data_IF_984349458731
#
_entry.id   IF_984349458731
#
_cell.length_a   1.000
_cell.length_b   1.000
_cell.length_c   1.000
_cell.angle_alpha   90.00
_cell.angle_beta   90.00
_cell.angle_gamma   90.00
#
_symmetry.space_group_name_H-M   'P 1'
#
loop_
_entity.id
_entity.type
_entity.pdbx_description
1 polymer ?
#
# COMPACT_ATOMS: atom_id res chain seq x y z
N UNK A 1 -13.06 -15.80 8.63
CA UNK A 1 -12.20 -16.44 8.05
C UNK A 1 -12.12 -18.07 7.60
N UNK A 2 -11.73 -18.60 6.88
CA UNK A 2 -11.77 -20.10 6.20
C UNK A 2 -10.64 -20.58 6.26
N UNK A 3 -10.07 -21.63 7.02
CA UNK A 3 -9.09 -22.41 7.34
C UNK A 3 -9.06 -23.81 6.42
N UNK A 4 -8.41 -24.18 5.50
CA UNK A 4 -8.72 -24.94 4.67
C UNK A 4 -7.45 -26.24 4.08
N UNK A 5 -7.19 -27.49 4.41
CA UNK A 5 -5.81 -28.38 3.89
C UNK A 5 -6.23 -28.79 3.07
N UNK A 6 -5.05 -29.41 1.81
CA UNK A 6 -5.48 -30.49 0.83
C UNK A 6 -3.54 -31.15 1.08
N UNK A 7 -4.07 -32.43 0.97
CA UNK A 7 -3.04 -33.57 0.82
C UNK A 7 -2.53 -33.90 0.02
N UNK A 8 -1.39 -34.24 -0.15
CA UNK A 8 -1.04 -35.23 -1.19
C UNK A 8 -0.18 -36.31 -0.46
N UNK A 9 0.19 -37.20 -1.33
CA UNK A 9 0.69 -38.46 -0.78
C UNK A 9 1.22 -39.17 -2.46
N UNK A 10 2.11 -39.18 -2.77
CA UNK A 10 2.87 -40.10 -3.53
C UNK A 10 3.22 -41.22 -3.16
N UNK A 11 2.52 -42.63 -3.26
CA UNK A 11 3.27 -43.73 -3.18
C UNK A 11 2.27 -44.68 -2.12
N UNK A 12 1.27 -44.73 -2.56
CA UNK A 12 0.23 -45.53 -2.19
C UNK A 12 -0.32 -45.78 -0.95
N UNK A 13 0.19 -45.18 0.33
CA UNK A 13 -0.10 -45.14 1.76
C UNK A 13 -1.37 -44.46 1.76
N UNK A 14 -2.05 -44.62 2.94
CA UNK A 14 -3.04 -43.87 3.30
C UNK A 14 -3.05 -42.03 3.80
N UNK A 15 -2.79 -40.94 3.23
CA UNK A 15 -2.94 -39.89 3.64
C UNK A 15 -3.60 -39.82 5.10
N UNK A 16 -2.76 -38.94 5.87
CA UNK A 16 -2.97 -38.39 6.99
C UNK A 16 -4.33 -37.15 7.17
N UNK A 17 -4.88 -37.83 7.91
CA UNK A 17 -5.94 -37.13 8.02
C UNK A 17 -6.11 -35.65 9.14
N UNK A 18 -5.87 -34.55 8.83
CA UNK A 18 -5.61 -33.41 9.46
C UNK A 18 -6.77 -33.09 10.68
N UNK A 19 -6.51 -32.89 11.47
CA UNK A 19 -7.93 -32.79 12.51
C UNK A 19 -7.51 -31.00 13.26
N UNK A 20 -8.24 -30.40 12.32
CA UNK A 20 -7.46 -28.78 13.05
C UNK A 20 -8.77 -28.72 14.33
N UNK A 21 -7.99 -28.32 15.91
CA UNK A 21 -8.67 -28.09 17.12
C UNK A 21 -8.95 -26.48 17.38
N UNK A 22 -10.18 -25.93 17.15
CA UNK A 22 -10.12 -24.46 18.16
C UNK A 22 -9.81 -24.66 19.53
N UNK A 23 -8.62 -23.67 19.78
CA UNK A 23 -8.57 -23.55 21.43
C UNK A 23 -7.81 -22.13 21.81
N UNK A 24 -8.56 -21.65 22.70
CA UNK A 24 -8.23 -21.01 23.41
C UNK A 24 -6.72 -21.20 24.29
N UNK A 25 -6.05 -20.88 24.01
CA UNK A 25 -4.69 -20.75 24.54
C UNK A 25 -4.20 -20.19 26.53
N UNK A 26 -5.29 -19.05 26.23
CA UNK A 26 -5.47 -18.57 27.60
C UNK A 26 -4.33 -17.35 27.84
N UNK A 27 -3.76 -17.07 26.38
CA UNK A 27 -2.69 -16.04 26.17
C UNK A 27 -3.38 -14.71 25.84
N UNK A 28 -4.05 -14.51 26.35
CA UNK A 28 -5.01 -13.25 26.10
C UNK A 28 -5.43 -13.09 24.18
N UNK A 29 -4.55 -13.43 23.44
CA UNK A 29 -4.34 -13.51 21.58
C UNK A 29 -5.73 -13.85 21.08
N UNK A 30 -6.39 -14.32 22.06
CA UNK A 30 -8.24 -15.00 21.65
C UNK A 30 -7.48 -16.73 21.13
N UNK A 31 -9.03 -17.39 20.25
CA UNK A 31 -9.39 -18.65 20.00
C UNK A 31 -8.25 -18.95 18.83
N UNK A 32 -7.50 -19.58 18.91
CA UNK A 32 -6.13 -19.84 17.78
C UNK A 32 -7.01 -21.45 17.02
N UNK A 33 -6.22 -21.89 16.26
CA UNK A 33 -6.60 -23.25 15.72
C UNK A 33 -5.30 -24.22 15.41
N UNK A 34 -5.15 -25.06 16.12
CA UNK A 34 -4.52 -26.12 16.28
C UNK A 34 -3.96 -27.79 15.91
N UNK A 35 -3.25 -28.05 15.55
CA UNK A 35 -3.35 -29.29 14.91
C UNK A 35 -2.01 -29.76 15.01
N UNK A 36 -1.58 -31.25 15.13
CA UNK A 36 -0.68 -31.98 15.54
C UNK A 36 -0.65 -33.40 14.59
N UNK A 37 -0.13 -33.55 13.55
CA UNK A 37 0.16 -34.75 12.49
C UNK A 37 1.70 -35.08 12.21
N UNK A 38 1.99 -36.26 11.77
CA UNK A 38 3.11 -36.84 10.62
C UNK A 38 2.87 -36.77 9.98
N UNK A 39 4.41 -36.11 8.40
CA UNK A 39 4.36 -36.73 7.83
C UNK A 39 5.39 -37.68 7.43
N UNK A 40 5.27 -38.18 6.36
CA UNK A 40 6.01 -39.07 5.79
C UNK A 40 6.54 -38.63 4.20
N UNK A 41 8.21 -39.68 4.09
CA UNK A 41 9.00 -39.07 2.89
C UNK A 41 7.87 -39.13 1.52
N UNK A 42 7.67 -38.30 1.12
CA UNK A 42 6.62 -37.78 -0.48
C UNK A 42 5.48 -37.76 0.13
N UNK A 43 4.88 -37.21 1.63
CA UNK A 43 3.69 -36.57 1.57
C UNK A 43 3.66 -35.18 1.88
N UNK A 44 2.77 -34.13 1.20
CA UNK A 44 2.83 -32.93 1.21
C UNK A 44 1.65 -32.30 1.78
N UNK A 45 1.51 -30.89 2.70
CA UNK A 45 0.72 -30.57 3.05
C UNK A 45 0.55 -29.25 2.47
N UNK A 46 -0.86 -28.58 1.72
CA UNK A 46 -1.11 -27.16 1.67
C UNK A 46 -1.85 -26.83 2.93
N UNK A 47 -1.79 -25.64 3.50
CA UNK A 47 -2.67 -24.84 4.21
C UNK A 47 -3.02 -23.52 3.65
N UNK A 48 -4.54 -23.47 3.56
CA UNK A 48 -4.97 -22.10 2.35
C UNK A 48 -6.33 -21.81 3.82
N UNK A 49 -5.48 -20.51 4.03
CA UNK A 49 -6.10 -19.28 4.67
C UNK A 49 -6.98 -18.38 3.49
N UNK A 50 -8.02 -17.99 3.79
CA UNK A 50 -8.79 -17.21 2.85
C UNK A 50 -9.94 -16.05 3.51
N UNK A 51 -10.41 -14.80 3.06
CA UNK A 51 -11.34 -14.25 3.77
C UNK A 51 -12.93 -15.32 3.05
N UNK A 52 -13.56 -15.44 3.97
CA UNK A 52 -14.63 -15.91 3.56
C UNK A 52 -15.40 -15.00 2.16
N UNK A 53 -15.92 -15.37 1.14
CA UNK A 53 -16.55 -14.49 0.47
C UNK A 53 -17.77 -13.83 0.92
N UNK A 54 -18.36 -12.21 0.31
CA UNK A 54 -19.50 -12.02 1.23
C UNK A 54 -20.41 -12.49 0.05
N UNK A 55 -20.15 -13.01 -1.11
CA UNK A 55 -21.58 -13.65 -1.48
C UNK A 55 -21.29 -14.80 -2.02
N UNK A 56 -22.27 -15.67 -1.49
CA UNK A 56 -22.10 -17.04 -1.56
C UNK A 56 -23.24 -17.53 -2.77
N UNK A 57 -23.72 -16.99 -3.95
CA UNK A 57 -24.19 -17.83 -4.96
C UNK A 57 -23.25 -18.54 -6.14
N UNK A 58 -24.19 -19.37 -6.36
CA UNK A 58 -23.87 -20.60 -6.78
C UNK A 58 -22.86 -20.43 -7.99
N UNK A 59 -22.94 -19.54 -8.61
CA UNK A 59 -22.39 -18.97 -9.61
C UNK A 59 -21.16 -18.41 -9.47
N UNK A 60 -21.10 -17.45 -8.00
CA UNK A 60 -19.70 -17.08 -7.40
C UNK A 60 -18.87 -17.94 -6.94
N UNK A 61 -19.56 -18.90 -6.05
CA UNK A 61 -18.50 -20.09 -5.52
C UNK A 61 -18.07 -20.75 -6.19
N UNK A 62 -18.75 -20.94 -7.59
CA UNK A 62 -18.11 -21.94 -8.56
C UNK A 62 -16.56 -21.04 -9.51
N UNK A 63 -16.68 -19.92 -9.34
CA UNK A 63 -16.05 -18.82 -9.79
C UNK A 63 -14.81 -18.46 -8.41
N UNK A 64 -14.72 -18.71 -7.45
CA UNK A 64 -14.18 -17.72 -6.40
C UNK A 64 -14.05 -18.92 -5.22
N UNK A 65 -14.34 -20.06 -5.42
CA UNK A 65 -14.14 -21.33 -4.19
C UNK A 65 -14.44 -22.77 -4.71
N UNK A 66 -13.10 -22.63 -6.18
CA UNK A 66 -13.05 -23.90 -6.92
C UNK A 66 -12.77 -25.35 -5.61
N UNK A 67 -13.09 -26.26 -5.60
CA UNK A 67 -12.61 -27.99 -5.12
C UNK A 67 -11.08 -27.74 -4.65
N UNK A 68 -10.54 -27.43 -3.88
CA UNK A 68 -9.26 -27.24 -3.35
C UNK A 68 -8.79 -28.79 -4.16
N UNK A 69 -7.52 -28.81 -4.89
CA UNK A 69 -6.65 -29.92 -4.83
C UNK A 69 -4.93 -29.93 -4.85
N UNK A 70 -4.28 -30.77 -4.89
CA UNK A 70 -3.29 -30.75 -5.02
C UNK A 70 -2.56 -30.22 -5.97
N UNK A 71 -3.16 -30.54 -7.41
CA UNK A 71 -2.90 -30.15 -8.54
C UNK A 71 -3.45 -28.63 -8.62
N UNK A 72 -4.61 -27.77 -8.47
CA UNK A 72 -4.78 -27.04 -8.10
C UNK A 72 -4.06 -26.03 -7.65
N UNK A 73 -3.52 -26.34 -6.25
CA UNK A 73 -2.24 -25.17 -5.07
C UNK A 73 -1.14 -24.82 -5.41
N UNK A 74 -0.68 -26.32 -6.46
CA UNK A 74 0.70 -26.00 -7.29
C UNK A 74 0.47 -24.92 -8.36
N UNK A 75 -0.37 -24.95 -9.04
CA UNK A 75 -0.85 -24.18 -10.25
C UNK A 75 -0.62 -22.82 -9.80
N UNK A 76 -1.64 -22.50 -8.85
CA UNK A 76 -1.77 -21.49 -8.12
C UNK A 76 -0.16 -20.97 -7.75
N UNK A 77 0.45 -21.74 -7.35
CA UNK A 77 2.11 -21.00 -6.78
C UNK A 77 2.41 -20.99 -8.19
N UNK A 78 2.64 -21.41 -8.80
CA UNK A 78 3.01 -21.46 -10.29
C UNK A 78 2.74 -19.90 -10.79
N UNK A 79 1.27 -19.66 -10.93
CA UNK A 79 0.76 -18.66 -11.59
C UNK A 79 1.34 -17.64 -10.70
N UNK A 80 1.38 -17.58 -9.88
CA UNK A 80 1.84 -16.42 -8.81
C UNK A 80 3.35 -16.47 -9.19
N UNK A 81 4.27 -17.29 -9.31
CA UNK A 81 5.59 -16.97 -9.80
C UNK A 81 6.24 -16.15 -11.03
N UNK A 82 5.18 -16.79 -12.10
CA UNK A 82 4.91 -16.73 -13.50
C UNK A 82 4.29 -15.28 -13.40
N UNK A 83 3.82 -14.78 -12.37
CA UNK A 83 3.25 -13.42 -12.74
C UNK A 83 4.38 -12.35 -11.93
N UNK A 84 5.10 -12.59 -11.12
CA UNK A 84 5.99 -11.88 -10.77
C UNK A 84 7.27 -11.44 -10.95
N UNK A 85 7.62 -12.75 -11.68
CA UNK A 85 8.62 -13.07 -12.74
C UNK A 85 8.34 -11.92 -13.80
N UNK A 86 7.03 -12.41 -14.75
CA UNK A 86 7.05 -11.46 -15.66
C UNK A 86 6.41 -9.68 -15.52
N UNK A 87 6.02 -9.84 -14.39
CA UNK A 87 6.39 -8.13 -13.84
C UNK A 87 7.78 -8.03 -13.60
N UNK A 88 8.91 -8.17 -13.04
CA UNK A 88 9.65 -7.47 -12.94
C UNK A 88 10.42 -7.58 -14.02
N UNK A 89 10.51 -8.49 -14.74
CA UNK A 89 11.17 -8.75 -16.25
C UNK A 89 10.83 -7.64 -17.03
N UNK A 90 9.74 -6.73 -16.68
CA UNK A 90 9.17 -5.30 -17.70
C UNK A 90 10.31 -4.09 -17.02
N UNK A 91 11.34 -4.31 -15.73
CA UNK A 91 11.85 -3.53 -15.57
C UNK A 91 13.00 -3.14 -16.51
N UNK A 92 13.50 -1.71 -16.93
CA UNK A 92 14.78 -1.76 -17.65
C UNK A 92 16.17 -1.19 -17.30
N UNK A 93 16.18 -1.12 -15.70
CA UNK A 93 17.55 -1.38 -15.15
C UNK A 93 18.60 -2.55 -15.29
N UNK A 94 19.72 -2.63 -15.24
CA UNK A 94 20.71 -3.02 -15.90
C UNK A 94 22.04 -3.28 -15.00
N UNK A 95 22.14 -1.83 -14.39
CA UNK A 95 23.21 -1.51 -13.36
C UNK A 95 23.44 -2.22 -12.41
N UNK A 96 24.79 -1.93 -11.87
CA UNK A 96 25.62 -2.79 -10.55
C UNK A 96 24.38 -3.32 -9.62
N UNK A 97 23.13 -2.88 -9.21
CA UNK A 97 22.54 -2.74 -7.77
C UNK A 97 21.43 -3.34 -8.34
N UNK A 98 21.89 -4.61 -9.32
CA UNK A 98 20.23 -5.40 -9.97
C UNK A 98 19.56 -5.58 -8.82
N UNK A 99 19.75 -6.81 -8.10
CA UNK A 99 19.14 -7.10 -6.93
C UNK A 99 18.34 -6.44 -6.10
N UNK A 100 19.10 -5.51 -5.69
CA UNK A 100 18.56 -4.40 -4.69
C UNK A 100 17.36 -3.64 -5.18
N UNK A 101 17.63 -3.38 -6.40
CA UNK A 101 16.85 -2.32 -7.08
C UNK A 101 15.28 -3.23 -7.66
N UNK A 102 15.48 -4.63 -7.98
CA UNK A 102 14.70 -5.60 -8.19
C UNK A 102 13.63 -6.00 -7.20
N UNK A 103 14.28 -5.86 -5.40
CA UNK A 103 13.65 -6.48 -4.17
C UNK A 103 13.25 -5.12 -3.87
N UNK A 104 13.95 -4.08 -3.94
CA UNK A 104 13.05 -3.01 -4.22
C UNK A 104 11.87 -2.20 -4.48
N UNK A 105 11.77 -2.67 -6.03
CA UNK A 105 10.79 -2.62 -6.51
C UNK A 105 9.67 -3.34 -6.18
N UNK A 106 9.79 -4.76 -6.18
CA UNK A 106 8.83 -6.05 -5.41
C UNK A 106 7.91 -5.51 -4.32
N UNK A 107 8.89 -4.63 -3.52
CA UNK A 107 8.50 -4.17 -2.31
C UNK A 107 7.51 -3.50 -2.60
N UNK A 108 7.64 -2.22 -3.13
CA UNK A 108 6.96 -1.10 -3.87
C UNK A 108 5.81 -1.43 -4.25
N UNK A 109 5.77 -2.65 -5.15
CA UNK A 109 4.53 -2.97 -5.99
C UNK A 109 4.15 -3.88 -4.64
N UNK A 110 4.40 -5.06 -3.88
CA UNK A 110 3.62 -5.09 -3.02
C UNK A 110 2.73 -4.41 -1.85
N UNK A 111 3.15 -3.14 -1.89
CA UNK A 111 2.51 -1.88 -0.98
C UNK A 111 1.73 -1.11 -1.70
N UNK A 112 2.12 -1.56 -3.06
CA UNK A 112 0.36 -0.40 -4.38
C UNK A 112 -1.09 -1.57 -3.84
N UNK A 113 -1.81 -1.29 -3.85
CA UNK A 113 -3.52 -1.82 -3.49
C UNK A 113 -3.77 -1.47 -5.26
N UNK A 114 -3.99 -2.79 -5.81
CA UNK A 114 -3.78 -3.23 -7.08
C UNK A 114 -5.77 -2.49 -7.49
N UNK A 115 -6.43 -2.56 -6.98
CA UNK A 115 -7.79 -1.61 -7.52
C UNK A 115 -8.03 -0.18 -7.40
N UNK A 116 -7.09 0.09 -7.13
CA UNK A 116 -7.09 2.07 -7.34
C UNK A 116 -5.54 2.42 -7.49
N UNK A 117 -4.57 1.62 -7.55
CA UNK A 117 -3.01 2.25 -7.88
C UNK A 117 -2.45 2.86 -6.30
N UNK A 118 -3.32 2.77 -5.21
CA UNK A 118 -2.85 3.69 -3.86
C UNK A 118 -1.90 2.78 -3.47
N UNK A 119 -0.93 4.02 -3.00
CA UNK A 119 0.67 2.98 -2.23
C UNK A 119 0.69 3.44 -1.14
N UNK A 120 0.40 2.23 0.22
CA UNK A 120 0.34 2.31 1.39
C UNK A 120 1.96 2.96 1.49
N UNK A 121 2.00 3.82 2.48
CA UNK A 121 3.74 4.28 3.07
C UNK A 121 4.25 2.97 3.68
N UNK A 122 3.59 2.08 4.79
CA UNK A 122 4.05 0.41 4.51
C UNK A 122 2.50 -0.12 5.21
N UNK A 123 3.07 -1.26 5.30
CA UNK A 123 1.35 -2.45 5.97
C UNK A 123 2.08 -3.21 7.57
N UNK A 124 2.35 -1.62 7.84
CA UNK A 124 2.41 -1.71 9.43
C UNK A 124 2.12 -0.72 10.25
N UNK A 125 1.69 -0.65 11.63
CA UNK A 125 0.63 0.62 12.57
C UNK A 125 1.44 -0.02 13.73
N UNK A 126 1.75 1.15 14.67
CA UNK A 126 2.33 1.24 15.78
C UNK A 126 3.71 0.68 16.02
N UNK A 127 4.33 0.35 14.86
CA UNK A 127 5.59 0.36 15.37
C UNK A 127 6.75 1.74 15.10
N UNK A 128 7.45 1.11 16.66
CA UNK A 128 7.86 2.71 16.90
C UNK A 128 8.70 3.09 15.92
N UNK A 129 9.12 4.60 15.90
CA UNK A 129 10.69 4.97 14.91
C UNK A 129 11.81 5.07 15.57
N UNK A 130 11.70 4.88 16.89
CA UNK A 130 12.76 4.40 17.99
C UNK A 130 12.58 4.16 18.99
N UNK A 131 12.79 2.40 19.46
CA UNK A 131 13.04 1.83 20.70
C UNK A 131 13.27 2.71 22.04
N UNK A 132 12.27 2.53 23.01
CA UNK A 132 11.74 3.51 24.12
C UNK A 132 11.87 4.91 23.92
N UNK A 133 11.37 5.14 22.50
CA UNK A 133 10.99 6.45 21.92
C UNK A 133 9.22 6.87 22.86
N UNK A 134 8.76 8.19 23.18
CA UNK A 134 7.71 8.77 23.92
C UNK A 134 6.28 8.55 22.93
N UNK A 135 6.59 7.99 22.27
CA UNK A 135 5.28 7.08 21.66
C UNK A 135 4.96 7.72 20.03
N UNK A 136 5.82 7.88 19.42
CA UNK A 136 5.67 7.92 17.93
C UNK A 136 5.81 6.51 17.44
N UNK A 137 4.80 6.09 17.38
CA UNK A 137 4.01 4.84 17.05
C UNK A 137 3.12 5.07 15.91
N UNK A 138 3.23 5.26 14.53
CA UNK A 138 2.08 5.23 13.83
C UNK A 138 1.28 4.35 13.09
N UNK A 139 0.26 4.98 12.96
CA UNK A 139 -0.15 4.22 11.39
C UNK A 139 0.06 4.30 9.97
N UNK A 140 1.23 3.73 9.27
CA UNK A 140 0.86 3.74 7.96
C UNK A 140 0.34 3.09 6.85
N UNK A 141 -0.39 2.47 7.31
CA UNK A 141 -0.81 1.70 6.23
C UNK A 141 -2.43 2.73 4.97
N UNK A 142 -1.88 4.08 5.61
CA UNK A 142 -2.78 5.25 4.41
C UNK A 142 -1.83 5.72 3.44
N UNK A 143 -2.16 5.83 2.29
CA UNK A 143 -1.64 6.54 0.88
C UNK A 143 -1.31 7.87 1.48
N UNK A 144 -0.15 8.62 1.71
CA UNK A 144 0.22 9.77 1.29
C UNK A 144 0.16 10.14 0.04
N UNK A 145 0.38 11.44 -0.32
CA UNK A 145 0.55 11.93 -2.12
C UNK A 145 1.76 11.44 -2.24
N UNK A 146 2.72 12.14 -1.43
CA UNK A 146 4.01 12.35 -1.62
C UNK A 146 4.82 10.80 -1.60
N UNK A 147 4.44 9.52 -0.36
CA UNK A 147 4.84 8.48 -0.49
C UNK A 147 4.83 8.05 -1.83
N UNK A 148 3.35 7.96 -2.32
CA UNK A 148 2.88 7.26 -3.60
C UNK A 148 3.27 7.86 -5.01
N UNK A 149 3.78 9.25 -4.82
CA UNK A 149 4.58 10.04 -5.76
C UNK A 149 5.57 9.85 -5.87
N UNK A 150 6.90 8.92 -5.17
CA UNK A 150 7.85 9.07 -5.44
C UNK A 150 8.02 7.53 -5.59
N UNK A 151 7.27 6.48 -5.43
CA UNK A 151 6.99 5.47 -5.58
C UNK A 151 6.82 5.29 -7.38
N UNK A 152 6.00 6.06 -7.77
CA UNK A 152 5.79 6.26 -9.29
C UNK A 152 6.84 6.41 -9.94
N UNK A 153 7.57 7.88 -9.56
CA UNK A 153 8.45 8.33 -10.17
C UNK A 153 9.80 7.17 -10.12
N UNK A 154 10.08 6.46 -9.06
CA UNK A 154 11.17 5.11 -9.21
C UNK A 154 10.60 3.82 -10.12
N UNK A 155 9.19 3.62 -9.89
CA UNK A 155 8.51 2.71 -10.92
C UNK A 155 8.76 3.37 -12.36
N UNK A 156 8.52 4.59 -13.15
CA UNK A 156 8.70 4.97 -14.14
C UNK A 156 10.06 4.91 -14.89
N UNK A 157 10.95 5.25 -13.55
CA UNK A 157 12.64 4.98 -14.03
C UNK A 157 13.07 3.79 -13.85
N UNK A 158 12.28 2.63 -13.69
CA UNK A 158 12.40 1.35 -13.86
C UNK A 158 11.91 0.62 -15.19
N UNK A 159 10.90 1.99 -15.75
CA UNK A 159 10.42 0.92 -16.95
C UNK A 159 8.86 0.70 -16.77
N UNK A 160 8.67 0.45 -15.20
CA UNK A 160 6.98 0.06 -14.92
C UNK A 160 6.17 0.59 -14.60
N UNK A 161 4.98 1.03 -15.57
CA UNK A 161 4.11 2.24 -16.26
C UNK A 161 2.96 1.80 -15.80
N UNK A 162 2.73 0.04 -15.58
CA UNK A 162 1.44 -0.70 -15.24
C UNK A 162 0.54 0.29 -14.21
N UNK A 163 1.25 0.03 -13.37
CA UNK A 163 1.26 0.77 -11.55
C UNK A 163 0.99 2.45 -12.02
N UNK A 164 1.62 3.17 -12.43
CA UNK A 164 1.75 4.49 -12.03
C UNK A 164 0.74 4.80 -13.21
N UNK A 165 0.24 4.64 -14.27
CA UNK A 165 -1.34 4.62 -14.79
C UNK A 165 -2.44 4.18 -13.77
N UNK A 166 -2.66 3.52 -13.04
CA UNK A 166 -3.64 3.18 -12.27
C UNK A 166 -3.33 4.23 -10.97
N UNK A 167 -2.38 4.93 -10.43
CA UNK A 167 -2.24 5.78 -9.66
C UNK A 167 -3.01 7.07 -10.09
N UNK A 168 -2.64 7.34 -11.81
CA UNK A 168 -3.13 8.65 -12.47
C UNK A 168 -4.59 8.53 -12.39
N UNK A 169 -5.09 7.43 -12.46
CA UNK A 169 -6.73 7.09 -12.20
C UNK A 169 -7.21 7.75 -10.68
N UNK A 170 -6.16 7.75 -9.54
CA UNK A 170 -6.41 7.35 -8.10
C UNK A 170 -6.32 9.15 -8.23
N UNK A 171 -5.27 9.60 -8.32
CA UNK A 171 -4.82 11.47 -8.42
C UNK A 171 -6.07 11.66 -8.93
N UNK A 172 -6.96 11.63 -10.19
CA UNK A 172 -7.91 12.04 -10.85
C UNK A 172 -8.98 11.63 -9.52
N UNK A 173 -9.74 11.25 -8.94
CA UNK A 173 -10.27 10.83 -8.28
C UNK A 173 -10.45 12.01 -7.03
N UNK A 174 -8.94 12.07 -6.60
CA UNK A 174 -8.52 12.91 -5.23
C UNK A 174 -8.74 14.52 -5.67
N UNK A 175 -8.80 14.84 -6.67
CA UNK A 175 -8.81 16.15 -7.31
C UNK A 175 -10.21 16.46 -7.62
N UNK A 176 -11.28 15.31 -7.68
CA UNK A 176 -12.48 15.44 -8.04
C UNK A 176 -12.97 15.78 -6.69
N UNK A 177 -12.75 15.07 -5.76
CA UNK A 177 -13.13 15.76 -4.34
C UNK A 177 -11.60 16.14 -3.38
N UNK A 178 -11.83 17.63 -3.94
CA UNK A 178 -10.80 18.71 -2.82
C UNK A 178 -11.33 19.39 -2.29
N UNK A 179 -10.35 19.81 -0.85
CA UNK A 179 -11.14 20.46 0.02
C UNK A 179 -11.44 21.80 -0.42
N UNK A 180 -12.44 21.92 0.89
CA UNK A 180 -13.22 23.29 0.54
C UNK A 180 -12.51 24.22 0.10
N UNK A 181 -11.14 24.07 0.44
CA UNK A 181 -9.97 25.48 0.08
C UNK A 181 -9.30 25.52 -1.07
N UNK A 182 -9.74 24.27 -1.73
CA UNK A 182 -9.51 23.85 -3.44
C UNK A 182 -8.47 22.65 -3.21
N UNK A 183 -7.58 22.93 -1.74
CA UNK A 183 -6.62 21.89 -1.71
C UNK A 183 -6.98 20.54 -1.64
N UNK A 184 -5.47 19.57 -1.55
CA UNK A 184 -6.03 18.06 -1.49
C UNK A 184 -5.39 18.05 0.19
N UNK A 185 -6.16 16.73 0.76
CA UNK A 185 -5.51 16.15 1.89
C UNK A 185 -3.93 15.76 1.98
N UNK A 186 -3.11 15.31 3.13
CA UNK A 186 -2.11 14.78 2.41
C UNK A 186 -1.83 13.32 2.28
N UNK A 187 -3.47 12.53 3.18
CA UNK A 187 -3.22 11.41 2.78
C UNK A 187 -4.65 10.80 3.08
N UNK A 188 -4.75 9.52 2.19
CA UNK A 188 -6.12 9.23 2.37
C UNK A 188 -6.32 7.55 2.58
N UNK A 189 -7.03 6.99 2.69
CA UNK A 189 -7.62 5.37 2.63
C UNK A 189 -7.29 5.21 1.46
N UNK A 190 -6.89 3.78 0.69
CA UNK A 190 -6.51 3.56 0.23
C UNK A 190 -8.07 3.33 -1.15
N UNK A 191 -9.18 3.61 -0.69
CA UNK A 191 -10.25 3.86 -1.39
C UNK A 191 -10.58 5.33 -1.83
N UNK A 192 -9.65 6.19 -1.13
CA UNK A 192 -9.63 8.10 -1.62
C UNK A 192 -10.43 8.36 -0.50
N UNK A 193 -11.10 7.52 0.75
CA UNK A 193 -11.66 8.51 1.48
C UNK A 193 -10.94 8.41 2.87
N UNK A 194 -11.15 10.14 3.32
CA UNK A 194 -10.68 10.88 3.99
C UNK A 194 -10.63 10.94 5.48
N UNK A 195 -11.45 10.18 6.02
CA UNK A 195 -11.78 9.23 7.99
C UNK A 195 -10.68 8.70 7.90
N UNK A 196 -9.73 8.89 9.07
CA UNK A 196 -9.22 8.60 9.22
C UNK A 196 -8.29 8.60 11.10
N UNK A 197 -9.58 8.84 11.65
CA UNK A 197 -9.32 8.72 13.36
C UNK A 197 -8.73 8.00 14.01
N UNK A 198 -7.74 8.77 14.73
CA UNK A 198 -7.03 8.26 15.37
C UNK A 198 -7.46 7.60 16.87
N UNK A 199 -7.02 6.27 17.29
CA UNK A 199 -7.47 6.16 17.98
C UNK A 199 -6.38 4.79 18.84
N UNK A 200 -6.55 4.93 20.28
CA UNK A 200 -5.42 4.25 20.89
C UNK A 200 -5.86 3.26 21.60
N UNK A 201 -5.12 1.76 21.54
CA UNK A 201 -5.25 0.66 21.86
C UNK A 201 -4.63 0.04 23.02
N UNK A 202 -5.32 0.79 24.22
CA UNK A 202 -4.71 0.56 25.75
C UNK A 202 -4.79 -0.72 25.89
N UNK A 203 -5.20 -1.80 25.72
CA UNK A 203 -5.07 -3.28 25.70
C UNK A 203 -4.01 -3.87 25.26
N UNK A 204 -3.26 -3.45 24.55
CA UNK A 204 -2.14 -4.04 23.63
C UNK A 204 -1.11 -3.09 24.26
N UNK A 205 0.32 -3.77 24.63
CA UNK A 205 1.46 -3.76 25.04
C UNK A 205 2.68 -3.11 24.49
N UNK A 206 2.35 -3.05 22.79
CA UNK A 206 3.21 -2.72 21.87
C UNK A 206 4.39 -3.02 21.75
N UNK A 207 4.87 -3.03 20.32
CA UNK A 207 6.15 -4.02 20.04
C UNK A 207 7.19 -3.64 20.68
N UNK A 208 7.86 -4.78 21.57
CA UNK A 208 8.97 -4.17 22.51
C UNK A 208 8.30 -3.37 23.96
N UNK A 209 7.16 -3.53 24.14
CA UNK A 209 6.56 -2.54 24.73
C UNK A 209 6.58 -0.94 24.88
N UNK A 210 6.66 -0.41 23.77
CA UNK A 210 6.78 0.38 23.28
C UNK A 210 5.02 0.76 22.96
N UNK A 211 4.75 1.77 23.90
CA UNK A 211 3.30 2.18 24.04
C UNK A 211 3.47 3.71 23.77
N UNK A 212 2.28 4.15 22.82
CA UNK A 212 0.93 3.77 22.41
C UNK A 212 0.47 2.81 21.47
N UNK A 213 0.22 1.69 21.21
CA UNK A 213 -0.59 1.35 20.33
C UNK A 213 -1.70 2.42 19.45
N UNK A 214 -1.57 2.93 18.29
CA UNK A 214 -2.55 3.94 17.81
C UNK A 214 -2.96 2.93 16.12
N UNK A 215 -4.20 3.12 15.93
CA UNK A 215 -4.69 2.95 14.33
C UNK A 215 -5.29 3.85 14.22
N UNK A 216 -5.54 4.41 12.88
CA UNK A 216 -5.52 5.92 12.30
C UNK A 216 -4.52 6.75 12.39
N UNK A 217 -4.51 7.67 11.69
CA UNK A 217 -3.19 9.02 11.70
C UNK A 217 -4.16 10.38 11.71
N UNK A 218 -3.64 10.83 12.91
CA UNK A 218 -4.16 12.73 13.16
C UNK A 218 -3.30 13.32 12.32
N UNK A 219 -2.92 13.20 10.91
CA UNK A 219 -1.81 14.14 10.31
C UNK A 219 -2.95 14.17 9.05
N UNK A 220 -4.06 13.93 8.85
CA UNK A 220 -4.97 14.10 7.91
C UNK A 220 -5.30 15.36 7.24
N UNK A 221 -5.35 16.62 8.64
CA UNK A 221 -5.53 17.93 8.69
C UNK A 221 -4.60 18.74 8.48
N UNK A 222 -3.27 17.98 8.66
CA UNK A 222 -1.96 18.96 8.12
C UNK A 222 -2.04 19.42 7.06
N UNK A 223 -1.63 20.64 6.93
CA UNK A 223 -1.32 21.73 5.58
C UNK A 223 -0.05 20.78 5.80
N UNK A 224 0.48 20.68 4.31
CA UNK A 224 1.28 20.59 3.77
C UNK A 224 1.59 20.93 2.12
N UNK A 225 2.33 21.87 1.87
CA UNK A 225 2.69 22.33 0.59
C UNK A 225 3.83 21.37 0.08
N UNK A 226 4.35 20.55 0.16
CA UNK A 226 5.16 19.81 -0.69
C UNK A 226 4.86 18.83 -1.16
N UNK A 227 3.50 18.39 -0.79
CA UNK A 227 2.95 16.76 -1.51
C UNK A 227 2.37 17.57 -3.10
N UNK A 228 2.53 18.89 -3.72
CA UNK A 228 1.92 19.33 -4.79
C UNK A 228 3.66 19.61 -5.62
N UNK A 229 4.47 19.49 -5.28
CA UNK A 229 6.01 18.98 -5.92
C UNK A 229 6.25 18.10 -6.46
N UNK A 230 6.14 17.27 -5.49
CA UNK A 230 6.10 15.89 -5.65
C UNK A 230 4.90 14.96 -6.46
N UNK A 231 3.64 15.43 -6.29
CA UNK A 231 2.51 14.92 -6.93
C UNK A 231 2.66 15.49 -8.96
N UNK A 232 3.26 16.30 -8.74
CA UNK A 232 3.21 17.53 -10.29
C UNK A 232 4.73 17.15 -10.62
N UNK A 233 5.82 16.50 -10.34
CA UNK A 233 6.58 16.32 -10.60
C UNK A 233 6.46 14.27 -11.23
N UNK A 234 5.82 13.91 -10.77
CA UNK A 234 5.58 12.50 -10.64
C UNK A 234 4.05 12.44 -12.00
N UNK A 235 2.95 13.49 -12.20
CA UNK A 235 2.43 13.68 -13.01
C UNK A 235 3.21 13.98 -14.77
N UNK A 236 4.58 14.75 -14.29
CA UNK A 236 5.46 15.54 -15.58
C UNK A 236 5.86 13.99 -16.25
N UNK A 237 6.21 13.55 -15.73
CA UNK A 237 7.19 12.09 -15.79
C UNK A 237 6.32 11.08 -16.53
N UNK A 238 4.58 11.08 -15.86
CA UNK A 238 3.68 10.20 -16.19
C UNK A 238 3.64 11.26 -17.88
N UNK A 239 3.51 11.84 -18.01
CA UNK A 239 3.14 12.88 -19.14
C UNK A 239 4.16 12.58 -20.30
N UNK A 240 5.48 12.20 -19.86
CA UNK A 240 6.41 12.24 -20.26
C UNK A 240 7.12 10.82 -21.05
N UNK A 241 7.18 10.10 -20.33
CA UNK A 241 7.29 8.62 -20.21
C UNK A 241 6.23 7.57 -20.36
N UNK A 242 5.20 7.66 -20.03
CA UNK A 242 3.97 7.10 -19.76
C UNK A 242 2.93 7.16 -20.93
N UNK A 243 1.82 7.73 -20.55
CA UNK A 243 0.62 8.48 -21.75
C UNK A 243 0.76 9.96 -21.41
N UNK A 244 0.40 10.69 -22.60
CA UNK A 244 0.51 12.15 -22.81
C UNK A 244 -1.20 12.69 -21.46
N UNK A 245 -1.41 13.50 -20.52
CA UNK A 245 -2.27 13.72 -19.75
C UNK A 245 -3.68 14.39 -21.17
N UNK A 246 -4.87 13.52 -20.70
CA UNK A 246 -6.10 14.44 -21.13
C UNK A 246 -6.26 15.68 -21.37
N UNK A 247 -7.18 16.17 -21.59
CA UNK A 247 -7.77 17.80 -21.46
C UNK A 247 -8.42 17.87 -19.74
N UNK A 248 -9.04 17.14 -19.62
CA UNK A 248 -9.58 17.01 -18.06
C UNK A 248 -8.74 16.86 -16.98
N UNK A 249 -7.67 15.93 -17.37
CA UNK A 249 -6.50 15.85 -16.51
C UNK A 249 -5.47 17.00 -16.14
N UNK A 250 -5.53 17.56 -17.50
CA UNK A 250 -4.73 19.35 -17.58
C UNK A 250 -5.43 20.00 -16.95
N UNK A 251 -6.71 20.05 -16.80
CA UNK A 251 -7.79 20.79 -15.91
C UNK A 251 -7.70 20.55 -15.03
N UNK A 252 -7.61 19.60 -14.27
CA UNK A 252 -7.33 19.05 -13.19
C UNK A 252 -5.87 19.50 -12.18
N UNK A 253 -5.01 19.75 -12.52
CA UNK A 253 -3.84 19.97 -12.67
C UNK A 253 -4.00 21.25 -12.57
N UNK A 254 -4.40 21.94 -13.02
CA UNK A 254 -4.23 23.67 -13.83
C UNK A 254 -4.88 24.15 -12.49
N UNK A 255 -5.77 23.38 -11.66
CA UNK A 255 -6.15 24.06 -10.57
C UNK A 255 -5.77 23.68 -9.20
N UNK A 256 -4.90 22.64 -9.74
CA UNK A 256 -4.12 22.44 -8.48
C UNK A 256 -2.48 23.74 -8.25
N UNK A 257 -2.22 23.63 -9.48
CA UNK A 257 -1.04 24.62 -9.47
C UNK A 257 -1.74 26.21 -9.15
N UNK A 258 -2.79 26.54 -9.37
CA UNK A 258 -3.23 27.76 -9.01
C UNK A 258 -3.79 27.79 -7.92
N UNK A 259 -3.77 26.89 -6.96
CA UNK A 259 -4.11 26.65 -5.69
C UNK A 259 -2.34 26.64 -5.30
N UNK A 260 -1.30 26.15 -5.69
CA UNK A 260 -0.05 26.75 -5.28
C UNK A 260 0.22 27.68 -5.18
N UNK A 261 0.08 28.61 -6.51
CA UNK A 261 0.06 30.27 -6.27
C UNK A 261 -0.56 30.75 -5.27
N UNK A 262 -1.32 30.72 -4.95
CA UNK A 262 -2.50 31.39 -3.91
C UNK A 262 -2.08 31.22 -2.33
N UNK A 263 -1.12 30.08 -2.65
CA UNK A 263 -1.04 29.52 -0.78
C UNK A 263 0.43 29.34 -0.57
N UNK A 264 1.75 29.39 -1.47
CA UNK A 264 2.71 29.15 -1.19
C UNK A 264 3.60 29.67 -0.30
N UNK A 265 3.11 30.92 -0.04
CA UNK A 265 4.20 32.42 0.91
C UNK A 265 3.74 31.82 2.45
N UNK A 266 2.47 30.55 2.55
CA UNK A 266 2.05 29.99 4.30
C UNK A 266 2.80 29.47 4.82
N UNK A 267 3.21 29.38 5.73
CA UNK A 267 4.09 28.47 7.00
C UNK A 267 2.55 26.75 6.33
N UNK A 268 3.71 25.61 7.10
CA UNK A 268 2.99 24.88 7.04
C UNK A 268 3.47 23.69 7.89
N UNK A 269 3.55 22.25 7.66
CA UNK A 269 3.86 21.29 9.02
C UNK A 269 4.89 20.47 7.97
N UNK A 270 5.33 20.76 6.60
CA UNK A 270 6.58 20.33 6.36
C UNK A 270 6.58 18.46 6.24
N UNK A 271 7.73 17.81 5.57
CA UNK A 271 8.01 16.71 5.21
C UNK A 271 7.90 15.95 6.47
N UNK A 272 8.07 16.41 7.43
CA UNK A 272 8.00 15.42 8.69
C UNK A 272 7.31 15.93 9.38
N UNK A 273 5.73 16.33 9.15
CA UNK A 273 4.54 16.05 9.91
C UNK A 273 4.58 16.33 11.70
N UNK A 274 5.50 17.22 11.62
CA UNK A 274 6.48 17.29 13.10
C UNK A 274 4.92 18.27 13.93
N UNK A 275 4.54 17.31 15.12
CA UNK A 275 3.51 17.73 15.81
C UNK A 275 3.71 19.22 16.23
N UNK A 276 3.32 20.38 15.72
CA UNK A 276 3.90 21.67 16.27
C UNK A 276 2.85 22.49 15.80
N UNK A 277 4.02 23.72 15.92
CA UNK A 277 3.49 25.05 14.71
C UNK A 277 3.78 25.25 13.57
N UNK A 278 2.98 25.39 12.41
CA UNK A 278 3.48 25.85 10.99
C UNK A 278 4.27 26.77 10.92
N UNK A 279 5.52 26.32 10.52
CA UNK A 279 6.68 27.15 9.73
C UNK A 279 7.13 27.12 8.51
N UNK A 280 7.63 28.31 7.98
CA UNK A 280 8.25 27.90 6.69
C UNK A 280 9.73 26.97 6.94
N UNK A 281 9.26 25.75 5.99
CA UNK A 281 10.29 25.29 5.71
C UNK A 281 11.04 25.24 4.61
N UNK A 282 12.09 24.97 3.89
CA UNK A 282 12.64 25.21 3.06
C UNK A 282 12.23 23.99 1.93
N UNK A 283 12.13 22.58 2.36
CA UNK A 283 11.42 21.70 1.85
C UNK A 283 10.41 21.98 0.79
N UNK A 284 9.30 22.49 1.51
CA UNK A 284 7.97 22.97 1.20
C UNK A 284 8.14 24.24 -0.06
N UNK A 285 9.04 25.01 0.51
CA UNK A 285 9.12 26.32 -0.62
C UNK A 285 9.90 26.02 -1.60
N UNK A 286 10.29 24.52 -1.51
CA UNK A 286 11.25 24.39 -2.52
C UNK A 286 10.48 23.41 -3.98
N UNK A 287 9.56 22.82 -2.99
CA UNK A 287 8.40 21.51 -3.98
C UNK A 287 7.10 22.78 -4.54
N UNK A 288 7.21 23.99 -4.09
CA UNK A 288 5.77 24.45 -4.83
C UNK A 288 6.61 25.17 -5.94
N UNK A 289 8.01 25.88 -6.13
CA UNK A 289 8.45 25.86 -7.04
C UNK A 289 8.21 24.92 -8.25
N UNK A 290 8.50 23.70 -7.57
CA UNK A 290 8.64 22.17 -8.21
C UNK A 290 7.20 22.37 -9.00
N UNK A 291 6.84 22.50 -8.07
CA UNK A 291 5.13 22.34 -8.75
C UNK A 291 4.55 23.46 -9.77
N UNK A 292 4.97 24.85 -9.94
CA UNK A 292 5.00 25.75 -10.48
C UNK A 292 5.72 25.59 -12.04
N UNK A 293 6.99 24.91 -11.45
CA UNK A 293 7.66 24.45 -13.13
C UNK A 293 7.21 23.46 -13.43
N UNK A 294 6.97 22.41 -12.99
CA UNK A 294 6.15 21.45 -13.57
C UNK A 294 4.65 21.91 -14.57
N UNK A 295 3.90 22.53 -13.71
CA UNK A 295 2.63 23.22 -14.08
C UNK A 295 2.98 23.85 -15.74
N UNK A 296 3.74 24.89 -15.58
CA UNK A 296 4.40 25.56 -16.96
C UNK A 296 4.65 24.60 -17.76
N UNK A 297 5.63 23.44 -17.40
CA UNK A 297 5.92 22.78 -18.93
C UNK A 297 5.34 21.14 -19.27
N UNK A 298 3.81 21.09 -18.10
CA UNK A 298 2.30 20.43 -18.62
C UNK A 298 1.61 21.17 -19.45
#
# INVERSE_FOLDING_TARGET
>A
MDLRYVVGCMGGGSCPRIKLTQSDHGSGLGQGVTSQFTLSEGMRVFFIMRSTPEDCSDLYLAKYDPALSMKYVETLLEDTLLYWLGWIRSCTYFGRWLENVERSALILKLLTYEPTGAVVAAVTFSLPEAIGDAGRNWDYRFTWVRDSAFTMYAFMRLGLTKEAKQYMGFVRTLCQEKNPDGGLQIMYTLRGGREMAELELGHLEGYRACAPVRIGNGAADHLQLDIYGELLDAVYLYNKFSQPLSFDEWVDIRALVDYVCDNYDQPDMGIWEVRGKRQNFTYSKVQCWVAIDRGLRL
#
